data_IF_360855549818
#
_entry.id   IF_360855549818
#
_cell.length_a   1.000
_cell.length_b   1.000
_cell.length_c   1.000
_cell.angle_alpha   90.00
_cell.angle_beta   90.00
_cell.angle_gamma   90.00
#
_symmetry.space_group_name_H-M   'P 1'
#
loop_
_entity.id
_entity.type
_entity.pdbx_description
1 polymer ?
#
# COMPACT_ATOMS: atom_id res chain seq x y z
N UNK A 1 26.74 8.59 16.53
CA UNK A 1 26.27 8.66 15.06
C UNK A 1 25.80 7.47 14.26
N UNK A 2 24.87 6.66 14.00
CA UNK A 2 24.12 5.58 13.41
C UNK A 2 24.78 6.05 11.69
N UNK A 3 25.89 4.89 11.37
CA UNK A 3 26.36 4.85 10.27
C UNK A 3 25.30 5.39 9.04
N UNK A 4 25.71 6.51 8.24
CA UNK A 4 24.69 6.43 7.27
C UNK A 4 24.54 5.28 6.17
N UNK A 5 23.32 5.27 6.35
CA UNK A 5 23.35 4.05 4.99
C UNK A 5 23.69 4.37 3.90
N UNK A 6 24.22 2.97 3.30
CA UNK A 6 25.03 3.03 1.86
C UNK A 6 23.78 3.09 0.80
N UNK A 7 23.69 2.91 -0.29
CA UNK A 7 22.73 3.34 -1.43
C UNK A 7 21.94 2.20 -1.61
N UNK A 8 22.86 0.70 -1.88
CA UNK A 8 22.36 0.09 -1.96
C UNK A 8 21.64 -0.75 -0.57
N UNK A 9 22.14 -0.05 0.53
CA UNK A 9 21.31 -0.68 1.59
C UNK A 9 19.97 0.35 2.14
N UNK A 10 19.44 1.52 1.39
CA UNK A 10 18.98 2.26 0.82
C UNK A 10 17.76 2.14 0.22
N UNK A 11 18.10 1.20 -0.77
CA UNK A 11 17.44 0.47 -2.12
C UNK A 11 16.58 -0.68 -1.74
N UNK A 12 17.09 -1.76 -0.46
CA UNK A 12 16.89 -2.70 0.13
C UNK A 12 15.76 -2.14 0.62
N UNK A 13 15.63 -1.08 1.66
CA UNK A 13 14.74 -0.60 2.75
C UNK A 13 13.81 -0.27 2.15
N UNK A 14 13.92 0.44 1.07
CA UNK A 14 12.62 0.91 -0.09
C UNK A 14 11.86 -0.46 -0.75
N UNK A 15 12.91 -1.60 -1.10
CA UNK A 15 12.18 -3.05 -1.41
C UNK A 15 11.45 -3.30 -0.10
N UNK A 16 12.06 -3.37 0.22
CA UNK A 16 10.77 -4.06 2.03
C UNK A 16 10.21 -3.36 2.02
N UNK A 17 9.85 -1.57 1.63
CA UNK A 17 8.75 -1.32 2.58
C UNK A 17 7.09 -1.52 0.70
N UNK A 18 7.96 -1.22 -0.26
CA UNK A 18 7.69 -1.80 -1.44
C UNK A 18 6.23 -2.76 -1.20
N UNK A 19 7.34 -4.27 -0.80
CA UNK A 19 6.38 -5.26 -0.15
C UNK A 19 5.57 -5.24 0.93
N UNK A 20 5.32 -4.32 1.65
CA UNK A 20 4.03 -4.00 2.26
C UNK A 20 3.21 -2.96 1.96
N UNK A 21 3.36 -2.11 0.98
CA UNK A 21 2.21 -1.08 0.44
C UNK A 21 1.98 -2.25 -0.54
N UNK A 22 2.52 -3.36 -1.04
CA UNK A 22 1.65 -4.65 -1.93
C UNK A 22 1.11 -5.48 -1.57
N UNK A 23 1.63 -5.43 0.19
CA UNK A 23 0.44 -6.54 0.75
C UNK A 23 -0.79 -5.29 1.08
N UNK A 24 -0.89 -3.71 1.22
CA UNK A 24 -2.44 -3.51 1.64
C UNK A 24 -1.91 -2.45 3.01
N UNK A 25 -0.75 -2.72 3.47
CA UNK A 25 -0.46 -2.03 4.52
C UNK A 25 -0.68 -0.41 4.79
N UNK A 26 -1.22 0.04 5.89
CA UNK A 26 -1.05 1.26 5.67
C UNK A 26 -0.18 2.02 5.57
N UNK A 27 0.05 3.44 5.39
CA UNK A 27 1.73 3.93 4.96
C UNK A 27 1.93 4.34 6.82
N UNK A 28 0.89 4.69 7.19
CA UNK A 28 1.51 4.94 8.70
C UNK A 28 2.36 4.12 9.44
N UNK A 29 1.20 2.79 9.32
CA UNK A 29 1.86 1.18 10.07
C UNK A 29 3.48 1.12 9.09
N UNK A 30 3.36 1.23 8.24
CA UNK A 30 4.65 0.86 7.39
C UNK A 30 5.79 2.01 7.64
N UNK A 31 5.67 2.55 8.16
CA UNK A 31 6.24 4.13 8.46
C UNK A 31 6.70 3.62 9.64
N UNK A 32 6.04 3.65 10.61
CA UNK A 32 6.29 3.17 11.84
C UNK A 32 7.15 1.72 12.02
N UNK A 33 6.64 0.79 11.33
CA UNK A 33 7.52 -0.17 11.01
C UNK A 33 8.87 -0.52 10.54
N UNK A 34 9.66 0.92 9.45
CA UNK A 34 10.37 0.88 8.35
C UNK A 34 11.65 1.48 9.75
N UNK A 35 10.89 2.81 10.72
CA UNK A 35 11.45 3.33 11.66
C UNK A 35 12.17 2.28 12.81
N UNK A 36 11.29 1.62 13.68
CA UNK A 36 11.72 0.66 14.26
C UNK A 36 12.47 0.03 13.42
N UNK A 37 12.56 -1.00 12.45
CA UNK A 37 13.46 -2.37 11.68
C UNK A 37 14.88 -1.74 11.63
N UNK A 38 14.83 -0.53 11.22
CA UNK A 38 16.43 -0.50 10.93
C UNK A 38 16.66 0.42 11.41
N UNK A 39 15.99 1.34 12.82
CA UNK A 39 16.78 2.08 13.45
C UNK A 39 16.81 3.45 13.29
N UNK A 40 16.38 4.00 12.36
CA UNK A 40 16.13 5.22 11.50
C UNK A 40 14.71 6.73 12.34
N UNK A 41 15.29 7.38 11.72
CA UNK A 41 14.64 8.64 12.46
C UNK A 41 12.92 8.57 11.82
N UNK A 42 11.72 8.72 11.96
CA UNK A 42 10.75 8.81 11.61
C UNK A 42 10.12 9.66 10.27
N UNK A 43 11.73 10.98 10.00
CA UNK A 43 11.85 11.67 8.88
C UNK A 43 12.10 10.75 7.93
N UNK A 44 13.33 9.77 8.14
CA UNK A 44 14.13 8.93 6.98
C UNK A 44 12.77 7.63 6.61
N UNK A 45 12.51 7.22 7.66
CA UNK A 45 11.25 6.38 7.67
C UNK A 45 10.02 6.29 6.62
N UNK A 46 9.53 8.01 6.95
CA UNK A 46 8.41 8.65 5.59
C UNK A 46 9.06 8.35 4.59
N UNK A 47 10.50 9.33 4.16
CA UNK A 47 10.65 9.37 2.51
C UNK A 47 11.13 7.45 2.39
N UNK A 48 11.13 6.77 2.83
CA UNK A 48 11.06 5.37 2.38
C UNK A 48 10.21 4.91 1.68
N UNK A 49 9.22 5.08 3.05
CA UNK A 49 7.72 4.81 2.54
C UNK A 49 7.28 5.07 1.26
N UNK A 50 7.42 6.98 1.29
CA UNK A 50 6.57 7.46 0.27
C UNK A 50 7.44 7.00 -1.29
N UNK A 51 9.20 6.45 -1.22
CA UNK A 51 9.57 5.96 -2.25
C UNK A 51 8.75 4.61 -2.92
N UNK A 52 8.69 4.20 -1.38
CA UNK A 52 8.15 2.58 -1.66
C UNK A 52 6.45 2.74 -2.49
N UNK A 53 5.86 3.16 -2.34
CA UNK A 53 4.45 3.96 -2.84
C UNK A 53 5.14 4.38 -4.22
N UNK A 54 5.61 5.26 -4.28
CA UNK A 54 6.28 5.70 -6.14
C UNK A 54 6.76 4.83 -6.93
N UNK A 55 7.48 3.50 -6.48
CA UNK A 55 7.98 2.38 -7.32
C UNK A 55 6.83 1.31 -7.37
N UNK A 56 5.76 1.14 -6.27
CA UNK A 56 4.50 0.18 -7.12
C UNK A 56 3.81 1.23 -7.87
N UNK A 57 3.60 2.54 -7.81
CA UNK A 57 2.60 3.66 -8.80
C UNK A 57 3.87 3.05 -10.41
N UNK A 58 5.25 3.42 -10.36
CA UNK A 58 6.21 3.31 -11.82
C UNK A 58 5.76 1.63 -12.13
N UNK A 59 5.90 0.94 -11.26
CA UNK A 59 5.65 -0.54 -11.71
C UNK A 59 4.16 -0.69 -11.90
N UNK A 60 3.29 -0.52 -11.74
CA UNK A 60 1.69 -0.15 -12.53
C UNK A 60 1.90 0.97 -13.81
N UNK A 61 2.33 1.75 -13.98
CA UNK A 61 3.02 2.50 -15.03
C UNK A 61 3.71 1.82 -16.52
N UNK A 62 4.60 1.14 -15.95
CA UNK A 62 5.67 0.52 -16.65
C UNK A 62 5.25 -0.88 -17.31
N UNK A 63 4.79 -1.35 -16.14
CA UNK A 63 4.32 -2.98 -16.53
C UNK A 63 3.06 -2.51 -17.68
N UNK A 64 3.17 -2.99 -18.63
CA UNK A 64 2.09 -3.42 -19.52
C UNK A 64 1.33 -4.21 -18.95
N UNK A 65 0.87 -3.87 -17.46
CA UNK A 65 -0.26 -4.88 -16.78
C UNK A 65 -1.54 -4.35 -17.24
N UNK A 66 -2.28 -5.82 -17.63
CA UNK A 66 -3.36 -5.50 -18.85
C UNK A 66 -4.40 -5.29 -17.74
N UNK A 67 -5.67 -4.40 -17.87
CA UNK A 67 -6.85 -4.26 -17.22
C UNK A 67 -6.80 -5.50 -16.69
N UNK A 68 -7.03 -6.47 -16.77
CA UNK A 68 -7.58 -7.78 -15.85
C UNK A 68 -6.45 -7.75 -14.40
N UNK A 69 -5.06 -7.48 -15.29
CA UNK A 69 -4.36 -7.89 -13.97
C UNK A 69 -4.17 -6.99 -12.78
N UNK A 70 -4.30 -5.25 -13.19
CA UNK A 70 -4.42 -4.42 -11.95
C UNK A 70 -5.70 -4.29 -12.19
N UNK A 71 -7.10 -4.62 -11.82
CA UNK A 71 -8.42 -5.12 -11.57
C UNK A 71 -8.05 -6.06 -10.95
N UNK A 72 -7.36 -7.05 -10.77
CA UNK A 72 -7.06 -8.39 -9.56
C UNK A 72 -6.59 -7.79 -8.86
N UNK A 73 -5.24 -6.89 -9.02
CA UNK A 73 -4.47 -6.71 -7.51
C UNK A 73 -5.66 -5.48 -6.69
N UNK A 74 -5.87 -4.70 -7.68
CA UNK A 74 -6.92 -3.77 -7.11
C UNK A 74 -8.06 -4.55 -6.04
N UNK A 75 -8.64 -5.43 -6.08
CA UNK A 75 -9.59 -6.46 -5.51
C UNK A 75 -8.59 -6.98 -4.03
N UNK A 76 -7.66 -7.91 -4.67
CA UNK A 76 -6.92 -8.16 -3.78
C UNK A 76 -6.54 -7.10 -2.35
N UNK A 77 -6.56 -6.20 -2.84
CA UNK A 77 -5.73 -5.06 -2.11
C UNK A 77 -6.85 -4.37 -1.25
N UNK A 78 -8.38 -4.38 -1.82
CA UNK A 78 -9.83 -3.93 -1.58
C UNK A 78 -9.67 -4.83 -0.30
N UNK A 79 -9.97 -6.38 -0.42
CA UNK A 79 -10.40 -7.16 0.23
C UNK A 79 -9.11 -7.40 1.50
N UNK A 80 -8.16 -7.49 1.50
CA UNK A 80 -6.78 -7.38 2.83
C UNK A 80 -7.17 -5.92 3.43
N UNK A 81 -7.37 -5.03 2.82
CA UNK A 81 -7.59 -3.77 3.59
C UNK A 81 -8.65 -4.43 4.41
N UNK A 82 -9.93 -4.38 3.65
CA UNK A 82 -11.29 -4.83 4.63
C UNK A 82 -11.30 -5.60 5.61
N UNK A 83 -10.21 -6.96 5.52
CA UNK A 83 -10.01 -8.03 6.53
C UNK A 83 -9.49 -7.26 7.59
N UNK A 84 -8.03 -6.44 7.42
CA UNK A 84 -7.44 -5.74 8.75
C UNK A 84 -8.11 -4.33 9.17
N UNK A 85 -9.21 -3.87 8.42
CA UNK A 85 -10.14 -3.34 9.43
C UNK A 85 -11.24 -3.39 9.74
N UNK A 86 -11.44 -4.98 9.57
CA UNK A 86 -12.52 -5.49 10.63
C UNK A 86 -11.98 -6.27 11.54
N UNK A 87 -11.04 -6.68 11.81
CA UNK A 87 -9.99 -6.72 13.27
C UNK A 87 -9.53 -5.52 14.22
N UNK A 88 -9.74 -4.52 13.37
CA UNK A 88 -9.40 -3.03 13.74
C UNK A 88 -10.71 -2.32 14.32
N UNK A 89 -11.76 -3.28 13.62
CA UNK A 89 -13.30 -2.72 14.26
C UNK A 89 -13.24 -1.52 13.69
N UNK A 90 -12.41 -0.50 12.67
CA UNK A 90 -12.40 0.32 11.86
C UNK A 90 -14.03 0.21 10.34
N UNK A 91 -14.70 0.24 11.13
CA UNK A 91 -15.78 -0.56 10.05
C UNK A 91 -16.38 0.66 9.24
N UNK A 92 -16.47 1.65 9.49
CA UNK A 92 -16.16 3.44 8.41
C UNK A 92 -15.14 2.59 7.37
N UNK A 93 -14.05 2.12 7.59
CA UNK A 93 -12.79 1.47 6.55
C UNK A 93 -13.11 0.47 5.57
N UNK A 94 -14.16 -0.39 6.15
CA UNK A 94 -14.26 -1.47 5.84
C UNK A 94 -15.46 -1.24 4.04
N UNK A 95 -16.31 -0.45 5.12
CA UNK A 95 -17.82 0.17 3.78
C UNK A 95 -17.05 0.75 2.89
N UNK A 96 -16.11 2.10 3.21
CA UNK A 96 -15.83 3.01 2.23
C UNK A 96 -14.70 1.92 1.38
N UNK A 97 -14.25 1.03 1.87
CA UNK A 97 -13.06 0.01 0.83
C UNK A 97 -14.61 -1.15 0.03
N UNK A 98 -15.56 -1.78 0.65
CA UNK A 98 -16.72 -2.53 0.03
C UNK A 98 -17.19 -1.70 -1.38
N UNK A 99 -17.20 0.11 -0.88
CA UNK A 99 -18.26 0.57 -1.88
C UNK A 99 -17.11 0.84 -3.15
N UNK A 100 -15.70 0.99 -2.77
CA UNK A 100 -15.20 1.22 -4.51
C UNK A 100 -14.76 -0.23 -4.96
N UNK A 101 -14.37 -1.57 -4.19
CA UNK A 101 -15.04 -3.15 -4.06
C UNK A 101 -15.73 -2.82 -5.34
N UNK A 102 -17.43 -2.79 -4.83
CA UNK A 102 -18.07 -2.89 -5.28
C UNK A 102 -18.33 -2.48 -7.33
N UNK A 103 -17.94 -0.91 -6.87
CA UNK A 103 -17.74 -0.32 -8.16
C UNK A 103 -16.92 -0.80 -9.33
N UNK A 104 -15.81 -1.30 -8.76
CA UNK A 104 -14.59 -1.82 -9.44
C UNK A 104 -14.97 -2.88 -10.55
N UNK A 105 -15.55 -3.90 -9.67
CA UNK A 105 -16.99 -5.22 -10.06
C UNK A 105 -18.01 -4.71 -10.85
N UNK A 106 -18.02 -3.44 -10.78
CA UNK A 106 -20.03 -3.59 -11.74
C UNK A 106 -20.49 -3.43 -10.78
N UNK A 107 -20.80 -3.79 -9.82
CA UNK A 107 -22.02 -4.36 -8.84
C UNK A 107 -22.72 -3.02 -7.78
N UNK A 108 -22.18 -1.92 -8.32
CA UNK A 108 -22.58 -0.61 -7.95
C UNK A 108 -24.09 -0.73 -8.70
N UNK A 109 -25.42 -0.50 -7.56
CA UNK A 109 -26.58 0.19 -8.07
C UNK A 109 -26.21 1.67 -9.01
N UNK A 110 -26.53 0.81 -10.16
CA UNK A 110 -27.29 2.28 -11.71
C UNK A 110 -28.11 3.09 -10.79
N UNK A 111 -28.13 4.24 -10.60
CA UNK A 111 -29.25 5.31 -10.29
C UNK A 111 -29.78 5.63 -11.73
N UNK A 112 -31.03 4.86 -11.85
CA UNK A 112 -31.77 5.45 -13.18
C UNK A 112 -31.97 7.00 -13.03
N UNK A 113 -31.02 8.11 -13.69
CA UNK A 113 -31.39 9.05 -13.99
C UNK A 113 -32.92 9.59 -14.60
#
# INVERSE_FOLDING_TARGET
MPKRATKQETELRVAHAAELVAEGQAYSSITTHVAVKYNISRRRAREITSKAYLLLKDDIEEGDLNRAEMTAKLVCTLENAMYRAMQEKQYSAVATNAKVLMKLVGLEAKVKN
#
